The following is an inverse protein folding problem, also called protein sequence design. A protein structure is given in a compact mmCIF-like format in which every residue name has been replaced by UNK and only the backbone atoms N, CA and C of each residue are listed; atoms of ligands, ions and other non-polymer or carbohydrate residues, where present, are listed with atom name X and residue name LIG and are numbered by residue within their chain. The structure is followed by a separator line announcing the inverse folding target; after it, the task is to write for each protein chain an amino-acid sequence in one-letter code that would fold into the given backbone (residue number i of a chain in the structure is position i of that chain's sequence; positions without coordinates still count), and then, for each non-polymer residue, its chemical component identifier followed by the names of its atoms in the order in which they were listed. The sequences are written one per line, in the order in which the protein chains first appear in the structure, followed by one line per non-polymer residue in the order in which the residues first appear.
data_IF_522942000599
#
_entry.id   IF_522942000599
#
_cell.length_a   1.000
_cell.length_b   1.000
_cell.length_c   1.000
_cell.angle_alpha   90.00
_cell.angle_beta   90.00
_cell.angle_gamma   90.00
#
_symmetry.space_group_name_H-M   'P 1'
#
loop_
_entity.id
_entity.type
_entity.pdbx_description
1 polymer ?
#
# COMPACT_ATOMS: atom_id res chain seq x y z
N UNK A 1 8.07 -0.39 -6.83
CA UNK A 1 9.49 -1.37 -8.05
C UNK A 1 10.93 -1.15 -7.71
N UNK A 2 11.26 0.35 -8.31
CA UNK A 2 12.81 0.83 -7.75
C UNK A 2 13.53 0.72 -6.62
N UNK A 3 11.99 1.35 -5.14
CA UNK A 3 12.77 1.01 -3.82
C UNK A 3 12.65 -0.38 -3.10
N UNK A 4 11.88 -1.25 -3.76
CA UNK A 4 12.13 -2.76 -3.36
C UNK A 4 14.14 -2.90 -4.41
N UNK A 5 14.27 -2.62 -5.71
CA UNK A 5 15.00 -2.85 -5.80
C UNK A 5 16.63 -1.93 -5.50
N UNK A 6 16.25 -1.23 -4.95
CA UNK A 6 17.21 -0.62 -4.40
C UNK A 6 17.58 -1.23 -2.57
N UNK A 7 16.56 -1.58 -2.15
CA UNK A 7 16.87 -2.45 -0.92
C UNK A 7 17.37 -4.07 -1.34
N UNK A 8 17.04 -3.88 -2.42
CA UNK A 8 17.81 -5.78 -2.46
C UNK A 8 19.58 -5.18 -3.40
N UNK A 9 19.43 -4.36 -3.69
CA UNK A 9 20.57 -4.12 -4.23
C UNK A 9 21.85 -4.18 -3.03
N UNK A 10 21.72 -3.66 -2.40
CA UNK A 10 22.03 -2.94 -1.00
C UNK A 10 22.37 -4.13 0.06
N UNK A 11 21.26 -5.12 -0.19
CA UNK A 11 21.46 -6.73 0.85
C UNK A 11 22.15 -7.28 0.08
N UNK A 12 22.08 -7.52 -1.01
CA UNK A 12 23.11 -8.11 -2.01
C UNK A 12 24.16 -7.67 -2.13
N UNK A 13 24.54 -6.43 -2.90
CA UNK A 13 26.08 -6.25 -2.22
C UNK A 13 26.93 -5.66 -1.41
N UNK A 14 26.38 -5.84 -0.55
CA UNK A 14 26.94 -5.48 0.40
C UNK A 14 27.07 -4.27 1.05
N UNK A 15 27.14 -3.40 0.04
CA UNK A 15 27.86 -1.83 0.32
C UNK A 15 27.04 -1.08 0.56
N UNK A 16 26.98 -1.04 2.24
CA UNK A 16 25.90 -0.24 2.63
C UNK A 16 25.99 1.18 2.07
N UNK A 17 27.39 1.82 2.03
CA UNK A 17 27.76 3.14 1.68
C UNK A 17 26.62 3.65 0.89
N UNK A 18 26.65 3.05 -0.48
CA UNK A 18 25.81 3.72 -1.20
C UNK A 18 24.55 2.91 -1.59
N UNK A 19 24.65 1.79 -1.37
CA UNK A 19 23.19 1.16 -0.84
C UNK A 19 21.92 2.26 0.08
N UNK A 20 22.76 2.58 1.11
CA UNK A 20 21.80 3.03 2.38
C UNK A 20 21.33 4.19 1.48
N UNK A 21 21.47 5.08 1.03
CA UNK A 21 22.00 6.50 0.08
C UNK A 21 20.83 6.43 -0.71
N UNK A 22 20.95 5.55 -1.17
CA UNK A 22 19.84 5.24 -2.68
C UNK A 22 18.62 4.85 -2.25
N UNK A 23 18.76 4.18 -1.15
CA UNK A 23 17.31 3.26 -0.59
C UNK A 23 16.34 4.54 -0.30
N UNK A 24 17.05 5.46 0.70
CA UNK A 24 16.58 6.33 1.49
C UNK A 24 15.96 7.50 0.31
N UNK A 25 16.68 8.01 -0.94
CA UNK A 25 16.60 8.78 -1.66
C UNK A 25 15.46 8.11 -2.65
N UNK A 26 15.56 7.05 -2.68
CA UNK A 26 14.11 6.80 -3.36
C UNK A 26 12.92 6.57 -2.57
N UNK A 27 13.03 5.80 -1.34
CA UNK A 27 11.89 5.60 -0.67
C UNK A 27 11.13 7.36 -0.58
N UNK A 28 12.00 8.50 -0.32
CA UNK A 28 12.08 9.74 -0.20
C UNK A 28 10.97 10.20 -1.89
N UNK A 29 11.84 9.99 -2.40
CA UNK A 29 10.86 10.17 -3.86
C UNK A 29 9.58 9.73 -4.10
N UNK A 30 9.73 8.27 -3.79
CA UNK A 30 8.14 7.37 -3.50
C UNK A 30 7.51 8.01 -2.54
N UNK A 31 7.81 9.23 -1.73
CA UNK A 31 6.49 9.38 -1.04
C UNK A 31 5.65 10.81 -1.74
N UNK A 32 6.08 10.72 -2.68
CA UNK A 32 5.53 12.50 -3.88
C UNK A 32 4.94 11.53 -4.46
N UNK A 33 4.86 10.16 -4.73
CA UNK A 33 3.98 9.60 -5.73
C UNK A 33 2.41 8.76 -5.43
N UNK A 34 1.65 8.67 -6.05
CA UNK A 34 0.12 8.02 -5.61
C UNK A 34 0.26 6.94 -4.57
N UNK A 35 1.60 6.64 -4.31
CA UNK A 35 1.99 5.43 -2.99
C UNK A 35 1.95 6.37 -1.44
N UNK A 36 2.28 7.73 -1.86
CA UNK A 36 1.83 8.35 -0.30
C UNK A 36 3.18 7.99 0.59
N UNK A 37 3.51 8.55 1.66
CA UNK A 37 3.99 8.14 3.13
C UNK A 37 3.75 6.72 3.06
N UNK A 38 2.62 6.14 3.40
CA UNK A 38 1.85 4.83 3.86
C UNK A 38 1.98 3.64 2.84
N UNK A 39 2.47 3.84 1.29
CA UNK A 39 2.91 2.76 0.13
C UNK A 39 4.32 3.03 0.87
N UNK A 40 5.35 3.83 1.19
CA UNK A 40 6.37 3.54 1.29
C UNK A 40 6.98 2.50 2.77
N UNK A 41 6.03 2.81 3.81
CA UNK A 41 6.02 1.88 4.82
C UNK A 41 5.67 1.06 5.08
N UNK A 42 4.47 0.44 4.02
CA UNK A 42 3.68 -1.22 3.78
C UNK A 42 4.73 -1.81 3.02
N UNK A 43 5.43 -0.80 2.06
CA UNK A 43 6.32 -1.77 1.26
C UNK A 43 7.34 -2.26 2.18
N UNK A 44 8.55 -1.27 3.35
CA UNK A 44 8.90 -2.00 4.15
C UNK A 44 8.25 -3.03 4.65
N UNK A 45 7.10 -2.77 5.42
CA UNK A 45 6.80 -3.91 6.42
C UNK A 45 6.49 -5.49 5.58
N UNK A 46 5.90 -5.50 4.51
CA UNK A 46 5.97 -6.64 3.56
C UNK A 46 7.25 -6.96 2.68
N UNK A 47 8.12 -6.09 2.95
CA UNK A 47 9.31 -6.75 2.54
C UNK A 47 10.52 -7.31 4.22
N UNK A 48 10.26 -6.56 5.42
CA UNK A 48 10.61 -7.56 6.27
C UNK A 48 9.78 -8.29 6.78
N UNK A 49 8.88 -8.67 6.55
CA UNK A 49 7.93 -9.31 7.60
C UNK A 49 7.57 -10.38 6.92
N UNK A 50 7.86 -10.38 5.35
CA UNK A 50 7.10 -11.76 4.65
C UNK A 50 7.01 -12.60 5.31
N UNK A 51 8.17 -13.21 5.60
CA UNK A 51 8.64 -14.46 6.56
C UNK A 51 7.85 -14.67 7.63
N UNK A 52 7.88 -14.17 8.82
CA UNK A 52 6.92 -13.77 9.42
C UNK A 52 5.61 -13.43 9.91
N UNK A 53 4.85 -14.28 9.35
CA UNK A 53 3.17 -14.17 9.43
C UNK A 53 2.91 -13.48 10.73
N UNK A 54 3.08 -13.71 11.59
CA UNK A 54 2.36 -13.25 12.95
C UNK A 54 2.89 -11.83 12.88
N UNK A 55 4.02 -11.24 12.75
CA UNK A 55 4.19 -10.09 12.75
C UNK A 55 4.20 -9.44 11.99
N UNK A 56 4.22 -9.91 10.27
CA UNK A 56 3.48 -9.09 9.01
C UNK A 56 2.00 -8.68 9.52
N UNK A 57 1.14 -9.57 9.63
CA UNK A 57 -0.11 -8.99 10.53
C UNK A 57 -0.62 -8.16 11.73
N UNK A 58 0.42 -8.22 12.76
CA UNK A 58 0.52 -7.16 13.85
C UNK A 58 0.86 -6.09 13.57
N UNK A 59 2.03 -5.73 12.15
CA UNK A 59 2.67 -4.61 12.06
C UNK A 59 1.81 -4.11 11.19
N UNK A 60 0.91 -4.49 9.99
CA UNK A 60 0.05 -4.39 9.14
C UNK A 60 -1.73 -3.56 10.00
N UNK A 61 -1.85 -4.49 10.35
CA UNK A 61 -3.11 -4.33 11.41
C UNK A 61 -3.03 -2.71 12.55
N UNK A 62 -1.53 -2.58 13.10
CA UNK A 62 -0.91 -1.82 13.79
C UNK A 62 -1.39 -0.23 12.85
N UNK A 63 -0.15 -0.47 11.91
CA UNK A 63 -0.60 0.51 10.95
C UNK A 63 -2.10 1.05 9.69
N UNK A 64 -2.89 -0.34 9.74
CA UNK A 64 -4.21 0.14 10.01
C UNK A 64 -4.79 0.74 10.70
N UNK A 65 -4.67 0.46 11.93
CA UNK A 65 -5.71 1.69 12.75
C UNK A 65 -4.90 2.94 13.21
N UNK A 66 -3.59 3.38 12.96
CA UNK A 66 -2.77 4.08 13.46
C UNK A 66 -3.71 5.28 13.49
N UNK A 67 -4.77 5.63 12.57
CA UNK A 67 -5.09 6.83 13.25
C UNK A 67 -6.41 7.31 13.97
N UNK A 68 -7.13 5.40 14.14
CA UNK A 68 -8.07 5.63 15.18
C UNK A 68 -8.35 6.02 16.23
N UNK A 69 -7.03 6.24 17.51
CA UNK A 69 -6.97 6.93 18.37
C UNK A 69 -7.53 8.36 18.17
N UNK A 70 -6.84 9.20 17.32
CA UNK A 70 -7.26 10.50 16.90
C UNK A 70 -8.60 10.82 16.67
N UNK A 71 -8.83 10.28 15.86
CA UNK A 71 -10.56 10.39 16.12
C UNK A 71 -11.26 10.05 17.37
N UNK A 72 -10.83 9.03 17.65
CA UNK A 72 -11.68 9.20 19.14
C UNK A 72 -11.45 10.30 20.37
N UNK A 73 -10.12 10.70 20.11
CA UNK A 73 -10.37 11.53 20.58
C UNK A 73 -11.22 13.14 20.14
N UNK A 74 -11.03 13.23 19.26
CA UNK A 74 -12.12 14.12 17.97
C UNK A 74 -13.32 13.65 18.31
N UNK A 75 -13.70 12.67 19.26
CA UNK A 75 -15.38 12.01 19.06
C UNK A 75 -16.01 12.04 17.10
N UNK A 76 -15.18 12.19 16.08
CA UNK A 76 -15.45 11.79 15.11
C UNK A 76 -15.47 10.81 14.68
N UNK A 77 -15.32 9.75 15.22
CA UNK A 77 -15.16 8.45 14.41
C UNK A 77 -16.54 7.76 14.24
N UNK A 78 -17.45 8.05 14.74
CA UNK A 78 -18.98 7.47 13.90
C UNK A 78 -19.42 8.35 13.32
N UNK A 79 -18.95 9.38 12.52
CA UNK A 79 -19.45 10.70 11.44
C UNK A 79 -19.15 9.92 10.17
N UNK A 80 -19.90 9.88 8.93
CA UNK A 80 -19.59 9.92 7.91
C UNK A 80 -17.90 10.59 7.80
N UNK A 81 -17.55 11.44 7.81
CA UNK A 81 -16.37 12.14 7.63
C UNK A 81 -15.14 11.31 7.89
N UNK A 82 -15.66 11.09 9.45
CA UNK A 82 -14.48 10.16 10.15
C UNK A 82 -14.17 8.65 9.82
N UNK A 83 -15.57 8.03 9.79
CA UNK A 83 -15.16 6.68 8.83
C UNK A 83 -15.17 6.37 7.59
N UNK A 84 -15.39 7.52 6.44
CA UNK A 84 -15.30 7.61 5.18
C UNK A 84 -14.42 8.21 3.90
N UNK A 85 -14.61 9.51 4.96
CA UNK A 85 -13.55 10.71 4.49
C UNK A 85 -12.21 10.68 4.73
N UNK A 86 -11.90 11.22 6.10
CA UNK A 86 -10.33 11.27 6.27
C UNK A 86 -9.47 9.74 6.36
N UNK A 87 -10.59 9.03 7.20
CA UNK A 87 -9.81 7.93 8.00
C UNK A 87 -10.32 6.29 6.96
N UNK A 88 -10.02 6.29 5.68
CA UNK A 88 -9.79 4.91 4.52
C UNK A 88 -9.13 4.07 5.17
N UNK A 89 -7.85 4.23 5.93
CA UNK A 89 -6.72 3.60 6.05
C UNK A 89 -7.24 2.47 7.15
N UNK A 90 -8.59 2.45 8.13
CA UNK A 90 -8.51 1.50 9.05
C UNK A 90 -9.35 -0.21 7.90
N UNK A 91 -10.38 -0.04 6.80
CA UNK A 91 -10.27 -0.82 5.46
C UNK A 91 -9.19 -1.34 5.27
N UNK A 92 -7.78 -1.04 5.38
CA UNK A 92 -7.14 -1.81 5.34
C UNK A 92 -6.78 -3.06 5.59
N UNK A 93 -7.39 -3.44 6.75
CA UNK A 93 -7.65 -4.84 7.38
C UNK A 93 -8.16 -5.71 6.56
N UNK A 94 -8.94 -5.29 5.70
CA UNK A 94 -9.78 -6.28 4.78
C UNK A 94 -9.27 -7.13 4.17
N UNK A 95 -8.22 -6.56 3.65
CA UNK A 95 -7.04 -7.17 2.59
C UNK A 95 -6.65 -8.04 3.10
N UNK A 96 -6.40 -8.87 4.66
CA UNK A 96 -5.90 -9.62 5.82
C UNK A 96 -6.51 -11.35 5.14
N UNK A 97 -7.57 -11.21 4.80
CA UNK A 97 -7.92 -12.22 4.51
C UNK A 97 -7.58 -13.16 2.96
N UNK A 98 -7.41 -11.99 2.19
CA UNK A 98 -6.97 -12.52 0.57
C UNK A 98 -5.32 -12.65 0.88
N UNK A 99 -4.86 -12.11 1.58
CA UNK A 99 -3.17 -12.22 2.18
C UNK A 99 -3.19 -13.92 2.47
N UNK A 100 -3.90 -14.34 3.41
CA UNK A 100 -4.04 -15.63 4.17
C UNK A 100 -4.56 -16.84 2.85
N UNK A 101 -5.04 -16.37 2.29
CA UNK A 101 -6.14 -17.19 0.78
C UNK A 101 -4.63 -17.47 -0.55
N UNK A 102 -3.23 -16.31 -0.29
CA UNK A 102 -2.42 -16.62 -1.39
C UNK A 102 -1.79 -17.25 -0.92
N UNK A 103 -1.07 -18.75 -1.74
CA UNK A 103 -0.64 -19.50 -2.02
C UNK A 103 1.03 -19.18 -2.31
N UNK A 104 1.66 -18.02 -2.55
CA UNK A 104 3.05 -17.80 -2.90
C UNK A 104 3.21 -17.77 -4.21
N UNK A 105 2.27 -18.38 -4.96
CA UNK A 105 3.01 -18.92 -6.24
C UNK A 105 2.54 -17.16 -7.00
N UNK A 106 3.37 -17.39 -8.55
CA UNK A 106 2.79 -16.47 -9.37
C UNK A 106 1.34 -16.72 -10.06
N UNK A 107 0.67 -15.34 -9.84
CA UNK A 107 -0.73 -15.96 -11.25
C UNK A 107 -0.54 -16.04 -11.98
N UNK A 108 -1.61 -16.35 -13.28
CA UNK A 108 -1.70 -16.60 -14.72
C UNK A 108 -0.75 -15.27 -14.91
N UNK A 109 0.22 -15.41 -15.69
CA UNK A 109 1.34 -14.72 -16.60
C UNK A 109 0.99 -14.50 -18.23
N UNK A 110 -0.42 -14.52 -18.72
CA UNK A 110 -0.20 -14.71 -20.49
C UNK A 110 -0.70 -13.17 -20.41
N UNK A 111 -0.61 -13.04 -21.85
CA UNK A 111 -0.57 -11.50 -22.49
C UNK A 111 -2.11 -10.98 -22.67
N UNK A 112 -3.24 -12.26 -22.28
CA UNK A 112 -4.51 -11.70 -21.82
C UNK A 112 -4.33 -10.98 -20.72
N UNK A 113 -4.40 -11.57 -19.14
CA UNK A 113 -3.98 -10.83 -18.09
C UNK A 113 -3.19 -9.44 -17.75
N UNK A 114 -2.13 -9.55 -19.05
CA UNK A 114 -1.65 -8.17 -18.90
C UNK A 114 -2.11 -7.15 -19.68
N UNK A 115 -2.77 -7.14 -20.58
CA UNK A 115 -3.47 -6.19 -21.25
C UNK A 115 -4.21 -5.98 -20.73
N UNK A 116 -5.52 -6.73 -19.96
CA UNK A 116 -6.52 -6.12 -18.99
C UNK A 116 -6.04 -5.42 -18.02
N UNK A 117 -4.98 -5.86 -17.20
CA UNK A 117 -4.18 -4.78 -16.70
C UNK A 117 -3.94 -3.48 -16.73
N UNK A 118 -3.28 -3.50 -17.40
CA UNK A 118 -3.07 -2.22 -18.52
C UNK A 118 -4.54 -1.02 -18.83
N UNK A 119 -5.15 -1.54 -19.18
CA UNK A 119 -6.49 -1.24 -20.17
C UNK A 119 -7.57 -1.03 -18.62
N UNK A 120 -7.22 -1.65 -17.52
CA UNK A 120 -7.98 -1.65 -16.76
C UNK A 120 -7.81 -0.19 -15.94
N UNK A 121 -6.29 0.03 -15.37
CA UNK A 121 -5.53 1.10 -14.89
C UNK A 121 -6.41 2.20 -15.16
N UNK A 122 -6.32 2.73 -16.76
CA UNK A 122 -6.98 4.05 -16.85
C UNK A 122 -8.69 4.15 -16.90
N UNK A 123 -8.89 2.94 -17.44
CA UNK A 123 -10.36 2.91 -17.35
C UNK A 123 -11.73 2.48 -15.77
N UNK A 124 -10.87 2.55 -14.76
CA UNK A 124 -11.29 2.39 -13.60
C UNK A 124 -11.14 3.76 -12.97
N UNK A 125 -10.19 5.01 -13.44
CA UNK A 125 -10.38 6.41 -12.58
C UNK A 125 -11.08 7.02 -13.84
N UNK A 126 -11.69 6.63 -15.04
CA UNK A 126 -12.34 7.10 -15.50
C UNK A 126 -13.79 6.51 -15.50
N UNK A 127 -14.14 6.16 -14.86
CA UNK A 127 -15.75 5.10 -14.09
C UNK A 127 -15.39 5.90 -12.87
N UNK A 128 -14.79 5.98 -11.96
CA UNK A 128 -14.34 7.04 -10.59
C UNK A 128 -14.88 7.94 -11.26
N UNK A 129 -14.13 8.91 -11.73
CA UNK A 129 -14.56 10.13 -12.19
C UNK A 129 -15.47 10.41 -13.00
N UNK A 130 -16.41 9.86 -13.80
CA UNK A 130 -17.54 9.91 -14.30
C UNK A 130 -18.43 9.94 -13.26
N UNK A 131 -18.48 8.61 -12.17
CA UNK A 131 -19.52 8.52 -11.21
C UNK A 131 -19.64 10.03 -10.07
N UNK A 132 -18.34 9.82 -9.97
CA UNK A 132 -18.20 11.40 -8.99
C UNK A 132 -19.02 12.85 -9.57
N UNK A 133 -18.87 13.20 -11.08
CA UNK A 133 -18.92 13.99 -11.53
C UNK A 133 -20.40 13.75 -11.22
N UNK A 134 -21.71 12.51 -11.93
CA UNK A 134 -22.59 12.85 -11.60
C UNK A 134 -23.44 12.57 -10.43
N UNK A 135 -22.66 12.21 -9.53
CA UNK A 135 -23.33 12.26 -8.23
C UNK A 135 -23.00 13.98 -7.42
N UNK A 136 -21.74 14.70 -8.11
CA UNK A 136 -21.67 16.07 -7.40
C UNK A 136 -22.50 17.02 -8.29
N UNK A 137 -23.08 16.48 -9.06
CA UNK A 137 -24.12 17.21 -9.84
C UNK A 137 -25.86 17.13 -9.07
#
# INVERSE_FOLDING_TARGET
MLFLCAIDYTKHTKNYLLGIPTAIIVGTLGMFTEASFMGVIMTLIFYFFREKKMWLIITYVLLSLMEVPTLLMAEEIFTEIGLFGFNNQWMMVFALPFFFLYNGERGVNNAFTKYMFYFFYPVHLWIIYTIGYFVSK
#
